data_IF_762166348077
#
_entry.id   IF_762166348077
#
_cell.length_a   1.000
_cell.length_b   1.000
_cell.length_c   1.000
_cell.angle_alpha   90.00
_cell.angle_beta   90.00
_cell.angle_gamma   90.00
#
_symmetry.space_group_name_H-M   'P 1'
#
loop_
_entity.id
_entity.type
_entity.pdbx_description
1 polymer ?
#
# COMPACT_ATOMS: atom_id res chain seq x y z
N UNK A 1 -11.99 13.87 2.94
CA UNK A 1 -12.80 13.55 4.12
C UNK A 1 -12.22 12.27 4.26
N UNK A 2 -12.60 11.15 3.64
CA UNK A 2 -12.41 10.05 4.35
C UNK A 2 -10.66 9.84 4.58
N UNK A 3 -9.19 10.49 4.20
CA UNK A 3 -8.26 10.38 4.31
C UNK A 3 -7.58 10.83 5.42
N UNK A 4 -8.69 11.95 5.94
CA UNK A 4 -8.67 13.26 7.08
C UNK A 4 -9.10 12.01 8.31
N UNK A 5 -10.54 11.67 8.20
CA UNK A 5 -11.07 10.60 9.06
C UNK A 5 -9.69 9.29 9.69
N UNK A 6 -9.28 8.32 8.61
CA UNK A 6 -8.53 7.35 8.73
C UNK A 6 -6.84 7.94 9.72
N UNK A 7 -6.57 8.82 9.23
CA UNK A 7 -5.42 9.22 10.00
C UNK A 7 -6.26 9.91 11.78
N UNK A 8 -6.94 10.26 11.97
CA UNK A 8 -7.61 10.74 13.16
C UNK A 8 -7.94 9.30 14.27
N UNK A 9 -8.47 8.37 13.60
CA UNK A 9 -9.00 7.26 13.76
C UNK A 9 -7.62 6.61 13.94
N UNK A 10 -6.77 6.20 13.97
CA UNK A 10 -5.72 5.58 13.64
C UNK A 10 -4.84 6.12 14.66
N UNK A 11 -4.29 7.71 14.38
CA UNK A 11 -3.58 8.62 15.86
C UNK A 11 -4.14 8.31 17.45
N UNK A 12 -6.18 7.99 17.36
CA UNK A 12 -6.08 7.67 18.53
C UNK A 12 -6.47 6.53 19.03
N UNK A 13 -5.55 5.68 18.62
CA UNK A 13 -5.94 3.79 19.19
C UNK A 13 -4.06 3.51 19.18
N UNK A 14 -3.99 2.63 19.79
CA UNK A 14 -2.74 1.98 20.10
C UNK A 14 -2.17 1.15 19.03
N UNK A 15 -0.78 0.30 18.59
CA UNK A 15 -0.17 -0.33 17.51
C UNK A 15 -1.27 -1.87 17.77
N UNK A 16 -1.40 -2.28 18.74
CA UNK A 16 -2.18 -3.58 18.51
C UNK A 16 -3.42 -3.18 17.90
N UNK A 17 -4.33 -2.41 18.43
CA UNK A 17 -5.42 -1.56 18.07
C UNK A 17 -5.55 -1.55 16.17
N UNK A 18 -4.06 -0.82 16.32
CA UNK A 18 -4.59 -0.49 14.78
C UNK A 18 -4.37 -1.53 13.72
N UNK A 19 -3.21 -2.37 14.21
CA UNK A 19 -3.39 -3.82 13.21
C UNK A 19 -4.66 -4.79 13.25
N UNK A 20 -5.53 -4.76 14.12
CA UNK A 20 -6.67 -5.26 14.73
C UNK A 20 -7.60 -4.54 13.57
N UNK A 21 -7.69 -3.19 13.25
CA UNK A 21 -8.14 -2.41 11.92
C UNK A 21 -7.74 -3.01 10.96
N UNK A 22 -6.31 -2.95 10.39
CA UNK A 22 -6.33 -2.76 9.21
C UNK A 22 -6.65 -4.66 8.57
N UNK A 23 -6.27 -5.48 9.71
CA UNK A 23 -6.69 -7.02 9.87
C UNK A 23 -8.35 -7.06 9.41
N UNK A 24 -9.31 -6.23 9.73
CA UNK A 24 -10.66 -6.69 9.68
C UNK A 24 -11.12 -6.80 8.61
N UNK A 25 -12.08 -7.51 8.01
CA UNK A 25 -13.27 -7.89 7.14
C UNK A 25 -14.01 -6.72 6.58
N UNK A 26 -14.32 -5.89 7.71
CA UNK A 26 -14.65 -4.51 6.97
C UNK A 26 -13.45 -3.38 6.59
N UNK A 27 -13.06 -3.80 6.93
CA UNK A 27 -11.24 -3.17 6.61
C UNK A 27 -11.05 -3.41 4.77
N UNK A 28 -11.04 -4.77 4.83
CA UNK A 28 -10.88 -5.52 3.67
C UNK A 28 -12.00 -5.46 2.27
N UNK A 29 -13.43 -5.00 3.27
CA UNK A 29 -14.36 -4.95 1.95
C UNK A 29 -14.33 -3.11 1.68
N UNK A 30 -13.03 -2.38 2.14
CA UNK A 30 -13.33 -1.01 2.02
C UNK A 30 -12.26 -0.78 0.90
N UNK A 31 -11.17 -1.93 1.06
CA UNK A 31 -9.79 -1.62 0.59
C UNK A 31 -10.13 -2.27 -1.10
N UNK A 32 -11.14 -3.56 -1.22
CA UNK A 32 -11.79 -3.77 -2.29
C UNK A 32 -12.63 -2.36 -2.96
N UNK A 33 -13.61 -2.06 -2.29
CA UNK A 33 -13.75 -0.69 -3.07
C UNK A 33 -13.13 0.14 -4.08
N UNK A 34 -12.14 0.92 -2.68
CA UNK A 34 -10.75 1.55 -3.25
C UNK A 34 -10.39 1.45 -4.20
N UNK A 35 -10.22 0.05 -4.20
CA UNK A 35 -8.82 -0.98 -5.29
C UNK A 35 -9.64 -0.93 -6.79
N UNK A 36 -10.79 -1.44 -6.64
CA UNK A 36 -12.14 -1.27 -7.73
C UNK A 36 -12.14 -0.13 -8.43
N UNK A 37 -11.86 1.08 -7.82
CA UNK A 37 -11.98 2.86 -8.17
C UNK A 37 -10.36 3.34 -8.20
N UNK A 38 -9.33 2.33 -8.18
CA UNK A 38 -8.14 2.84 -8.55
C UNK A 38 -7.41 3.76 -7.49
N UNK A 39 -8.26 4.09 -6.46
CA UNK A 39 -7.97 4.73 -4.94
C UNK A 39 -6.27 4.29 -4.21
N UNK A 40 -5.67 3.47 -4.68
CA UNK A 40 -4.73 3.11 -3.92
C UNK A 40 -4.15 4.28 -3.03
N UNK A 41 -3.83 5.09 -3.46
CA UNK A 41 -3.70 6.31 -2.24
C UNK A 41 -4.35 6.44 -1.22
N UNK A 42 -5.08 5.91 -1.00
CA UNK A 42 -6.72 5.37 -0.22
C UNK A 42 -5.71 4.39 0.88
N UNK A 43 -5.84 3.45 0.15
CA UNK A 43 -5.13 1.91 1.08
C UNK A 43 -3.34 2.00 1.06
N UNK A 44 -2.62 2.76 0.62
CA UNK A 44 -1.48 3.08 1.28
C UNK A 44 -1.54 3.98 2.34
N UNK A 45 -2.20 4.84 2.48
CA UNK A 45 -2.68 5.52 3.71
C UNK A 45 -2.73 4.61 4.65
N UNK A 46 -3.71 3.53 4.67
CA UNK A 46 -4.15 3.06 5.89
C UNK A 46 -2.69 2.03 6.85
N UNK A 47 -1.93 1.42 5.68
CA UNK A 47 -1.04 0.78 5.82
C UNK A 47 0.31 1.76 6.82
N UNK A 48 0.04 3.37 6.01
CA UNK A 48 0.93 4.29 6.63
C UNK A 48 0.78 5.21 7.80
N UNK A 49 -0.37 4.92 8.05
CA UNK A 49 -0.60 5.85 9.42
C UNK A 49 -0.69 4.39 10.41
N UNK A 50 -0.93 3.22 9.86
CA UNK A 50 -1.39 2.29 10.96
C UNK A 50 0.60 1.66 11.59
N UNK A 51 1.59 1.72 10.79
CA UNK A 51 3.27 1.74 11.24
C UNK A 51 3.00 0.25 11.10
N UNK A 52 2.47 -0.40 10.80
CA UNK A 52 2.75 -2.13 10.45
C UNK A 52 4.41 -2.73 10.59
N UNK A 53 4.55 -2.71 11.53
CA UNK A 53 6.15 -4.09 11.02
C UNK A 53 5.86 -4.63 9.88
N UNK A 54 6.91 -5.67 9.70
CA UNK A 54 6.84 -6.41 8.55
C UNK A 54 6.03 -7.79 8.89
N UNK A 55 6.62 -8.45 10.35
CA UNK A 55 5.32 -9.12 10.88
C UNK A 55 4.52 -9.15 11.04
N UNK A 56 3.50 -7.85 10.64
CA UNK A 56 2.81 -7.43 11.14
C UNK A 56 1.60 -7.16 9.22
N UNK A 57 2.59 -6.50 8.56
CA UNK A 57 1.91 -6.72 6.96
C UNK A 57 2.04 -8.42 6.56
N UNK A 58 2.87 -9.01 7.26
CA UNK A 58 2.80 -10.49 6.57
C UNK A 58 1.62 -10.75 6.84
N UNK A 59 1.47 -10.70 8.45
CA UNK A 59 -0.16 -11.17 8.96
C UNK A 59 -1.33 -10.74 8.69
N UNK A 60 -1.35 -9.24 8.06
CA UNK A 60 -2.58 -8.47 7.50
C UNK A 60 -2.64 -9.40 5.75
N UNK A 61 -1.54 -9.71 5.26
CA UNK A 61 -1.61 -10.06 3.91
C UNK A 61 -2.47 -11.56 4.09
N UNK A 62 -1.68 -12.59 5.27
CA UNK A 62 -2.25 -13.77 5.71
C UNK A 62 -3.82 -13.60 5.50
N UNK A 63 -4.36 -12.90 6.64
CA UNK A 63 -6.11 -13.07 7.15
C UNK A 63 -6.30 -12.22 5.55
N UNK A 64 -5.77 -11.45 4.86
CA UNK A 64 -6.39 -11.04 3.48
C UNK A 64 -6.70 -11.82 2.50
N UNK A 65 -5.54 -12.96 2.40
CA UNK A 65 -6.01 -13.97 1.58
C UNK A 65 -7.06 -15.45 2.01
N UNK A 66 -7.43 -14.84 3.43
CA UNK A 66 -8.24 -15.95 3.77
C UNK A 66 -9.74 -15.27 3.48
N UNK A 67 -9.81 -14.02 3.97
CA UNK A 67 -11.01 -13.35 3.65
C UNK A 67 -11.22 -13.05 2.05
N UNK A 68 -10.32 -13.33 1.43
CA UNK A 68 -10.71 -13.29 -0.22
C UNK A 68 -11.41 -14.87 -0.89
N UNK A 69 -10.62 -15.76 0.06
CA UNK A 69 -11.10 -17.12 0.10
C UNK A 69 -12.88 -17.52 0.44
N UNK A 70 -12.60 -16.75 1.11
CA UNK A 70 -14.33 -16.64 1.69
C UNK A 70 -15.69 -16.14 0.91
N UNK A 71 -14.82 -15.17 -0.01
CA UNK A 71 -15.88 -14.51 -0.48
C UNK A 71 -16.03 -15.10 -2.50
N UNK A 72 -14.82 -15.60 -2.84
CA UNK A 72 -14.14 -15.76 -4.01
C UNK A 72 -14.48 -17.86 -4.31
N UNK A 73 -14.29 -18.23 -3.12
CA UNK A 73 -14.19 -19.96 -3.09
C UNK A 73 -12.92 -20.57 -3.69
N UNK A 74 -12.80 -21.63 -3.73
CA UNK A 74 -11.43 -22.43 -3.99
C UNK A 74 -10.74 -21.74 -5.49
N UNK A 75 -11.25 -21.63 -6.59
CA UNK A 75 -11.08 -21.06 -7.61
C UNK A 75 -10.67 -19.79 -7.30
N UNK A 76 -10.02 -18.79 -7.06
CA UNK A 76 -9.88 -17.27 -6.54
C UNK A 76 -8.79 -16.88 -7.59
N UNK A 77 -9.39 -16.40 -8.67
CA UNK A 77 -8.89 -15.78 -10.07
C UNK A 77 -8.01 -14.43 -9.11
N UNK A 78 -6.79 -14.43 -8.46
CA UNK A 78 -5.54 -13.21 -8.28
C UNK A 78 -5.53 -12.05 -9.51
N UNK A 79 -6.95 -11.47 -9.47
CA UNK A 79 -6.59 -10.38 -10.63
C UNK A 79 -5.29 -9.61 -10.15
N UNK A 80 -5.34 -9.03 -11.33
CA UNK A 80 -3.50 -7.70 -11.54
C UNK A 80 -3.65 -6.71 -10.56
N UNK A 81 -4.98 -6.59 -9.89
CA UNK A 81 -5.16 -5.77 -9.13
C UNK A 81 -4.66 -5.82 -7.52
N UNK A 82 -4.94 -7.48 -7.22
CA UNK A 82 -5.13 -8.24 -6.25
C UNK A 82 -3.44 -8.58 -5.87
N UNK A 83 -2.48 -8.65 -7.36
CA UNK A 83 -1.12 -9.00 -7.10
C UNK A 83 -0.38 -7.85 -7.03
N UNK A 84 -0.66 -6.79 -7.21
CA UNK A 84 -0.18 -5.36 -6.90
C UNK A 84 -0.39 -4.86 -5.31
N UNK A 85 -1.81 -5.10 -5.01
CA UNK A 85 -2.25 -5.13 -3.68
C UNK A 85 -0.99 -5.65 -2.22
N UNK A 86 -1.02 -7.14 -3.22
CA UNK A 86 -0.01 -8.14 -2.24
C UNK A 86 1.40 -7.85 -2.28
N UNK A 87 1.96 -6.89 -3.78
CA UNK A 87 3.38 -6.43 -3.83
C UNK A 87 3.58 -4.99 -2.37
N UNK A 88 2.32 -4.72 -2.66
CA UNK A 88 2.46 -3.66 -1.60
C UNK A 88 2.40 -3.64 -0.14
N UNK A 89 1.81 -4.98 0.65
CA UNK A 89 1.70 -5.50 1.98
C UNK A 89 4.24 -5.42 2.06
N UNK A 90 4.76 -6.33 1.07
CA UNK A 90 5.51 -7.00 0.62
C UNK A 90 6.65 -5.97 0.32
N UNK A 91 6.53 -4.67 0.04
CA UNK A 91 7.72 -3.78 0.10
C UNK A 91 7.26 -2.60 1.53
N UNK A 92 8.72 -3.49 1.73
CA UNK A 92 9.53 -2.74 2.77
C UNK A 92 9.64 -1.17 2.06
N UNK A 93 9.11 -0.43 3.30
CA UNK A 93 9.47 1.02 2.74
C UNK A 93 11.27 1.23 2.57
N UNK A 94 11.97 0.72 2.09
CA UNK A 94 13.37 0.90 1.52
C UNK A 94 13.54 2.26 1.34
N UNK A 95 13.63 3.27 1.90
CA UNK A 95 13.42 4.80 1.53
C UNK A 95 14.84 5.05 0.86
N UNK A 96 15.99 4.22 0.52
CA UNK A 96 16.42 4.11 -1.42
C UNK A 96 15.97 4.51 -2.31
N UNK A 97 14.61 3.67 -2.25
CA UNK A 97 14.07 3.42 -3.82
C UNK A 97 13.55 4.67 -4.06
N UNK A 98 13.42 6.07 -3.25
CA UNK A 98 13.47 7.53 -3.86
C UNK A 98 14.49 8.43 -4.75
N UNK A 99 15.39 8.13 -4.65
CA UNK A 99 16.34 8.61 -5.01
C UNK A 99 17.39 8.06 -6.51
N UNK A 100 16.91 8.63 -7.80
CA UNK A 100 17.61 8.69 -8.58
C UNK A 100 16.75 8.87 -10.02
N UNK A 101 15.71 10.40 -10.16
CA UNK A 101 16.03 10.75 -11.34
C UNK A 101 15.93 12.18 -11.75
N UNK A 102 17.42 12.76 -11.48
CA UNK A 102 18.06 13.67 -11.99
C UNK A 102 18.48 13.36 -12.81
N UNK A 103 18.42 13.00 -14.23
CA UNK A 103 18.89 13.15 -15.36
C UNK A 103 18.23 13.82 -16.11
N UNK A 104 19.19 14.70 -16.84
CA UNK A 104 19.27 15.87 -17.46
C UNK A 104 19.97 16.48 -17.78
N UNK A 105 19.94 17.23 -19.10
CA UNK A 105 20.79 16.66 -20.24
C UNK A 105 21.94 16.92 -20.64
N UNK A 106 22.84 16.33 -21.24
CA UNK A 106 23.77 16.50 -22.06
C UNK A 106 23.58 17.96 -22.93
N UNK A 107 24.84 19.05 -22.65
CA UNK A 107 24.70 20.21 -23.16
C UNK A 107 26.60 19.91 -24.27
N UNK A 108 26.42 19.36 -25.11
CA UNK A 108 27.69 19.80 -26.36
C UNK A 108 27.47 21.10 -26.70
N UNK A 109 28.32 21.67 -26.57
CA UNK A 109 28.64 23.36 -27.33
C UNK A 109 30.43 22.95 -27.76
N UNK A 110 30.32 23.23 -28.84
CA UNK A 110 31.82 22.99 -29.64
C UNK A 110 32.18 24.65 -29.74
N UNK A 111 33.24 24.98 -30.33
CA UNK A 111 33.96 26.28 -30.99
C UNK A 111 34.69 27.17 -30.09
N UNK A 112 35.43 27.79 -30.71
CA UNK A 112 36.21 27.42 -31.53
C UNK A 112 38.11 28.41 -30.96
N UNK A 113 39.01 27.88 -32.49
CA UNK A 113 40.12 28.37 -31.79
C UNK A 113 40.14 29.81 -31.95
N UNK A 114 41.24 30.70 -31.57
CA UNK A 114 42.19 31.67 -31.97
C UNK A 114 43.61 31.46 -31.35
#
# INVERSE_FOLDING_TARGET
>A
MIKKAIVVTFRSVDAAASVGLVSSDFTFEDFQHFISRDRWDVVEMFFRVARLSIEERERVKEAFMVYLRSIEGDEMKLTRKWKTFLHLLEETNDPSNRCSEDETPTEAEKTPKT
#
